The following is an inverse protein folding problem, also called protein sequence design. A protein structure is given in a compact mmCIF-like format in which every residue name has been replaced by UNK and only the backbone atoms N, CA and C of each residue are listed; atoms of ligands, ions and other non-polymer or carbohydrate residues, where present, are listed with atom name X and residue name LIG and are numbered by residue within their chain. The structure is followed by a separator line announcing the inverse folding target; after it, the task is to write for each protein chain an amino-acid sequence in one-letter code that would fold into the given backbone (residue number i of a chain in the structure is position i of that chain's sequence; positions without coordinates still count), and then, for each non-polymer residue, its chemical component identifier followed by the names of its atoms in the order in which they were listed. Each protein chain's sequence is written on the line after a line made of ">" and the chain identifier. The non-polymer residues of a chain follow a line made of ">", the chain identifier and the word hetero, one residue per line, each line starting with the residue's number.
data_IF_876409491227
#
_entry.id   IF_876409491227
#
_cell.length_a   1.000
_cell.length_b   1.000
_cell.length_c   1.000
_cell.angle_alpha   90.00
_cell.angle_beta   90.00
_cell.angle_gamma   90.00
#
_symmetry.space_group_name_H-M   'P 1'
#
loop_
_entity.id
_entity.type
_entity.pdbx_description
1 polymer ?
#
# COMPACT_ATOMS: atom_id res chain seq x y z
N UNK A 1 -1.09 -0.78 19.80
CA UNK A 1 -3.01 -0.94 18.94
C UNK A 1 -2.50 -2.69 18.44
N UNK A 2 -3.74 -3.36 18.74
CA UNK A 2 -3.47 -4.96 18.08
C UNK A 2 -4.59 -4.93 16.78
N UNK A 3 -4.40 -4.91 15.54
CA UNK A 3 -5.21 -5.40 14.40
C UNK A 3 -5.94 -6.54 14.48
N UNK A 4 -7.56 -7.38 14.01
CA UNK A 4 -7.57 -8.63 14.18
C UNK A 4 -8.41 -9.10 13.39
N UNK A 5 -7.26 -8.58 11.48
CA UNK A 5 -8.33 -9.01 10.24
C UNK A 5 -9.19 -10.34 9.97
N UNK A 6 -9.71 -10.18 9.52
CA UNK A 6 -10.71 -11.96 8.90
C UNK A 6 -11.48 -11.25 7.75
N UNK A 7 -11.79 -12.33 6.80
CA UNK A 7 -12.60 -11.95 5.30
C UNK A 7 -11.87 -10.80 4.85
N UNK A 8 -12.56 -10.24 4.25
CA UNK A 8 -11.83 -8.70 3.19
C UNK A 8 -11.78 -7.58 4.18
N UNK A 9 -10.31 -7.23 3.62
CA UNK A 9 -9.93 -6.09 4.79
C UNK A 9 -9.11 -5.45 4.02
N UNK A 10 -9.79 -4.88 2.78
CA UNK A 10 -9.48 -3.74 1.82
C UNK A 10 -9.46 -2.68 1.78
N UNK A 11 -8.71 -1.81 1.34
CA UNK A 11 -8.45 -0.51 1.31
C UNK A 11 -8.16 0.28 2.45
N UNK A 12 -8.90 0.93 3.01
CA UNK A 12 -8.81 2.08 4.67
C UNK A 12 -8.80 0.70 5.52
N UNK A 13 -9.32 -0.50 5.44
CA UNK A 13 -9.46 -1.21 6.14
C UNK A 13 -8.22 -2.12 6.41
N UNK A 14 -7.05 -2.26 5.30
CA UNK A 14 -5.79 -2.64 5.27
C UNK A 14 -4.94 -1.84 5.57
N UNK A 15 -5.09 -0.36 5.60
CA UNK A 15 -4.01 0.71 6.24
C UNK A 15 -4.54 0.91 7.52
N UNK A 16 -5.89 0.35 8.32
CA UNK A 16 -5.52 0.44 9.50
C UNK A 16 -4.81 -0.15 10.09
N UNK A 17 -4.51 -1.59 9.58
CA UNK A 17 -3.48 -2.73 9.85
C UNK A 17 -2.45 -2.67 9.93
N UNK A 18 -1.77 -1.67 8.57
CA UNK A 18 -0.23 -1.39 8.59
C UNK A 18 0.13 -0.70 9.34
N UNK A 19 -0.89 0.26 10.00
CA UNK A 19 -0.33 1.38 11.07
C UNK A 19 -0.43 0.46 12.39
N UNK A 20 -1.29 -0.99 12.65
CA UNK A 20 -0.83 -1.50 14.02
C UNK A 20 0.33 -1.55 14.39
N UNK A 21 0.73 -1.94 15.74
CA UNK A 21 1.87 -1.70 15.91
C UNK A 21 2.14 -3.55 16.21
N UNK A 22 1.04 -4.11 16.05
CA UNK A 22 0.53 -6.01 15.64
C UNK A 22 -0.49 -6.40 14.95
N UNK A 23 -0.78 -6.85 13.93
CA UNK A 23 -1.49 -7.96 13.10
C UNK A 23 -1.71 -9.31 13.94
N UNK A 24 -3.42 -9.54 13.96
CA UNK A 24 -3.11 -11.03 14.24
C UNK A 24 -4.55 -11.04 13.10
N UNK A 25 -3.82 -11.63 12.14
CA UNK A 25 -4.70 -12.52 10.90
C UNK A 25 -5.62 -13.42 10.88
N UNK A 26 -6.78 -13.61 10.69
CA UNK A 26 -7.42 -14.92 10.52
C UNK A 26 -6.78 -15.65 8.88
N UNK A 27 -6.40 -16.72 9.19
CA UNK A 27 -6.36 -17.71 8.13
C UNK A 27 -6.64 -17.50 6.79
N UNK A 28 -7.89 -17.41 6.65
CA UNK A 28 -8.75 -17.39 5.47
C UNK A 28 -8.59 -15.38 5.71
N UNK A 29 -8.00 -14.54 5.04
CA UNK A 29 -8.02 -12.77 5.18
C UNK A 29 -7.94 -12.69 3.54
N UNK A 30 -8.65 -11.72 3.02
CA UNK A 30 -8.07 -11.38 2.13
C UNK A 30 -7.68 -9.60 1.89
N UNK A 31 -6.54 -9.19 2.09
CA UNK A 31 -5.73 -8.26 2.25
C UNK A 31 -5.27 -7.12 0.50
N UNK A 32 -5.85 -6.04 0.79
CA UNK A 32 -5.44 -5.41 -0.93
C UNK A 32 -5.55 -3.97 -0.72
N UNK A 33 -4.82 -3.56 -1.20
CA UNK A 33 -5.04 -1.55 -1.60
C UNK A 33 -5.62 -1.67 -2.67
N UNK A 34 -7.13 -1.81 -2.81
CA UNK A 34 -7.66 -2.00 -4.25
C UNK A 34 -8.22 -0.24 -4.45
N UNK A 35 -8.06 0.89 -3.64
CA UNK A 35 -8.85 1.99 -3.94
C UNK A 35 -8.64 2.91 -5.51
N UNK A 36 -7.61 2.08 -6.15
CA UNK A 36 -6.85 2.09 -7.50
C UNK A 36 -8.36 1.87 -8.71
N UNK A 37 -9.18 0.88 -7.82
CA UNK A 37 -10.41 0.54 -8.85
C UNK A 37 -12.00 1.42 -8.58
N UNK A 38 -11.48 2.50 -7.15
CA UNK A 38 -12.02 3.64 -7.64
C UNK A 38 -12.32 4.85 -8.29
N UNK A 39 -10.22 4.70 -8.85
CA UNK A 39 -10.14 6.34 -9.46
C UNK A 39 -9.34 6.74 -8.37
N UNK A 40 -8.77 6.14 -7.04
CA UNK A 40 -8.43 7.14 -6.43
C UNK A 40 -6.52 6.26 -5.86
N UNK A 41 -5.68 6.44 -4.89
CA UNK A 41 -5.05 5.87 -4.46
C UNK A 41 -5.17 5.41 -2.60
N UNK A 42 -4.01 4.42 -2.50
CA UNK A 42 -3.97 4.63 -1.31
C UNK A 42 -3.71 5.74 -0.61
N UNK A 43 -4.22 6.70 0.17
CA UNK A 43 -3.78 7.53 1.05
C UNK A 43 -4.13 8.22 2.65
N UNK A 44 -4.39 6.89 3.20
CA UNK A 44 -4.86 7.05 4.41
C UNK A 44 -2.88 6.33 5.10
N UNK A 45 -1.77 6.16 4.12
CA UNK A 45 -0.76 5.84 4.62
C UNK A 45 -0.27 4.70 3.55
N UNK A 46 -1.23 3.98 2.61
CA UNK A 46 -0.83 2.99 2.11
C UNK A 46 -0.12 2.59 1.46
N UNK A 47 0.02 3.82 0.83
CA UNK A 47 1.49 3.93 -0.62
C UNK A 47 2.31 4.07 0.16
N UNK A 48 2.35 4.62 1.08
CA UNK A 48 3.97 5.44 2.50
C UNK A 48 4.54 3.85 3.20
N UNK A 49 3.35 3.34 3.35
CA UNK A 49 3.64 2.14 4.00
C UNK A 49 4.24 1.04 3.18
N UNK A 50 4.01 0.86 1.89
CA UNK A 50 4.45 0.16 0.86
C UNK A 50 5.66 0.04 0.70
N UNK A 51 6.17 1.74 -0.01
CA UNK A 51 7.31 1.79 0.46
C UNK A 51 8.03 1.51 1.45
N UNK A 52 7.75 2.10 2.94
CA UNK A 52 8.47 1.50 4.00
C UNK A 52 8.71 0.21 4.41
N UNK A 53 7.80 -0.68 3.79
CA UNK A 53 7.89 -2.28 4.09
C UNK A 53 8.63 -2.81 3.27
N UNK A 54 8.57 -2.60 1.77
CA UNK A 54 9.01 -3.30 0.83
C UNK A 54 10.51 -2.47 -0.08
N UNK A 55 10.33 -1.26 -0.17
CA UNK A 55 11.59 -0.01 -0.63
C UNK A 55 12.82 -0.36 0.71
N UNK A 56 12.28 0.63 1.23
CA UNK A 56 13.36 0.61 2.10
C UNK A 56 14.37 -0.43 3.21
N UNK A 57 13.73 -1.31 3.84
CA UNK A 57 14.58 -2.29 4.17
C UNK A 57 15.67 -3.31 3.36
N UNK A 58 15.77 -3.58 1.88
CA UNK A 58 16.55 -3.86 1.01
C UNK A 58 18.01 -3.09 0.94
N UNK A 59 16.93 -1.43 0.58
CA UNK A 59 18.16 -0.58 0.81
C UNK A 59 18.50 0.00 1.47
N UNK A 60 18.12 -0.72 2.86
CA UNK A 60 18.85 0.15 4.35
C UNK A 60 20.03 -0.94 5.19
N UNK A 61 19.65 -2.47 3.89
CA UNK A 61 20.69 -3.88 4.36
C UNK A 61 21.63 -3.86 3.64
N UNK A 62 21.70 -3.19 2.50
CA UNK A 62 22.03 -2.89 1.36
C UNK A 62 22.32 -1.67 0.19
N UNK A 63 22.84 -0.19 0.83
CA UNK A 63 22.28 0.79 -0.10
C UNK A 63 22.57 1.03 -1.70
N UNK A 64 23.45 -0.03 -2.00
CA UNK A 64 24.34 0.07 -3.57
C UNK A 64 23.43 -0.63 -4.25
N UNK A 65 22.51 -1.58 -3.32
CA UNK A 65 21.39 -2.21 -4.28
C UNK A 65 20.28 -1.26 -5.27
N UNK A 66 19.99 -1.23 -6.36
CA UNK A 66 19.28 -1.20 -7.32
C UNK A 66 17.63 -1.07 -7.23
N UNK A 67 17.22 0.09 -6.99
CA UNK A 67 15.74 0.59 -6.26
C UNK A 67 15.09 -0.32 -7.30
N UNK A 68 15.07 -0.51 -8.15
CA UNK A 68 13.91 -0.59 -9.19
C UNK A 68 12.96 -1.98 -8.87
N UNK A 69 13.62 -2.93 -8.51
CA UNK A 69 13.08 -4.14 -8.31
C UNK A 69 11.84 -3.83 -7.75
N UNK A 70 11.67 -3.70 -6.48
CA UNK A 70 11.38 -3.41 -4.78
C UNK A 70 9.95 -2.52 -5.46
N UNK A 71 10.64 -1.14 -5.69
CA UNK A 71 9.68 -0.51 -6.15
C UNK A 71 8.25 -1.10 -7.29
N UNK A 72 8.71 -1.43 -8.40
CA UNK A 72 7.60 -2.19 -9.19
C UNK A 72 7.12 -3.79 -8.44
N UNK A 73 7.48 -3.98 -7.37
CA UNK A 73 6.91 -4.99 -6.97
C UNK A 73 5.66 -4.12 -5.68
N UNK A 74 6.52 -3.20 -5.08
CA UNK A 74 5.22 -2.36 -4.27
C UNK A 74 4.23 -0.91 -5.22
N UNK A 75 4.55 -0.84 -6.36
CA UNK A 75 3.92 -0.31 -8.04
C UNK A 75 3.05 -0.69 -8.17
N UNK A 76 3.41 -2.27 -8.59
CA UNK A 76 2.10 -3.49 -9.13
C UNK A 76 0.80 -3.79 -8.39
N UNK A 77 1.49 -3.84 -7.11
CA UNK A 77 0.26 -4.41 -5.93
C UNK A 77 -0.77 -3.30 -5.79
N UNK A 78 -0.31 -2.10 -5.97
CA UNK A 78 -0.72 -1.01 -5.81
C UNK A 78 -1.60 -0.71 -7.11
N UNK A 79 -0.93 -0.66 -7.80
CA UNK A 79 -1.73 -0.34 -9.42
C UNK A 79 -2.43 -1.06 -10.31
N UNK A 80 -2.37 -2.51 -9.68
CA UNK A 80 -2.99 -3.68 -10.56
C UNK A 80 -4.08 -4.01 -9.25
N UNK A 81 -4.23 -3.32 -7.91
CA UNK A 81 -5.56 -3.92 -7.08
C UNK A 81 -4.82 -5.44 -6.63
N UNK A 82 -4.04 -6.11 -6.33
CA UNK A 82 -3.58 -6.99 -5.84
C UNK A 82 -4.24 -7.27 -4.89
N UNK A 83 -4.74 -8.16 -4.41
CA UNK A 83 -5.43 -8.84 -3.05
C UNK A 83 -4.95 -9.97 -3.05
N UNK A 84 -4.23 -10.50 -1.95
CA UNK A 84 -3.72 -11.19 -0.88
C UNK A 84 -5.25 -12.58 -1.01
N UNK A 85 -4.98 -13.91 -1.30
CA UNK A 85 -5.84 -14.86 -1.24
C UNK A 85 -6.47 -15.52 0.86
N UNK A 86 -4.97 -15.11 1.19
CA UNK A 86 -4.80 -15.90 2.51
C UNK A 86 -3.83 -14.72 3.23
N UNK A 87 -3.80 -15.10 4.73
CA UNK A 87 -3.25 -14.84 5.26
C UNK A 87 -1.05 -14.86 5.13
N UNK A 88 -0.99 -16.12 4.45
CA UNK A 88 0.46 -16.72 4.24
C UNK A 88 0.54 -15.58 3.11
N UNK A 89 0.10 -15.66 1.99
CA UNK A 89 -0.37 -14.93 0.85
C UNK A 89 -0.23 -13.33 1.10
N UNK A 90 -0.53 -12.72 2.20
CA UNK A 90 -0.93 -11.50 2.43
C UNK A 90 0.88 -10.98 3.14
N UNK A 91 1.52 -12.11 4.08
CA UNK A 91 2.80 -11.87 4.46
C UNK A 91 4.10 -11.87 3.29
N UNK A 92 3.86 -12.30 2.01
CA UNK A 92 4.73 -12.52 0.96
C UNK A 92 4.29 -11.33 -0.02
N UNK A 93 3.08 -10.46 0.08
CA UNK A 93 3.05 -9.47 -0.47
C UNK A 93 3.60 -8.04 0.40
N UNK A 94 4.09 -8.45 2.04
CA UNK A 94 4.46 -7.81 2.46
C UNK A 94 3.37 -6.56 3.50
N UNK A 95 2.28 -7.13 3.21
CA UNK A 95 0.65 -6.61 4.22
C UNK A 95 1.09 -7.27 5.69
N UNK A 96 1.58 -8.47 5.96
CA UNK A 96 1.68 -8.70 7.32
C UNK A 96 3.57 -9.18 7.00
N UNK A 97 3.89 -8.69 8.49
CA UNK A 97 5.45 -8.92 8.75
C UNK A 97 5.61 -10.34 9.20
N UNK A 98 6.64 -10.63 9.61
CA UNK A 98 7.21 -12.28 10.63
C UNK A 98 6.83 -11.86 11.86
N UNK A 99 6.96 -10.88 11.96
CA UNK A 99 6.14 -10.74 13.85
C UNK A 99 4.37 -10.80 13.48
N UNK A 100 4.01 -10.28 13.05
CA UNK A 100 2.44 -10.75 12.62
C UNK A 100 2.02 -11.85 13.01
N UNK A 101 1.14 -12.50 13.62
CA UNK A 101 0.41 -13.68 14.03
C UNK A 101 -0.36 -14.01 12.77
N UNK A 102 -0.50 -15.37 12.43
CA UNK A 102 -1.74 -15.63 11.57
C UNK A 102 -2.63 -17.16 13.05
N UNK A 103 -3.89 -16.62 12.58
CA UNK A 103 -4.97 -17.68 13.24
C UNK A 103 -5.22 -18.17 12.45
N UNK A 104 -5.32 -20.03 12.18
CA UNK A 104 -6.11 -20.63 11.30
C UNK A 104 -7.55 -20.76 11.74
N UNK A 105 -7.49 -20.94 13.13
CA UNK A 105 -9.20 -20.85 13.30
C UNK A 105 -10.18 -19.50 13.82
N UNK A 106 -10.79 -19.50 13.29
CA UNK A 106 -11.18 -17.98 13.09
C UNK A 106 -11.93 -17.27 14.30
N UNK A 107 -12.73 -18.54 15.28
CA UNK A 107 -13.12 -18.52 16.27
C UNK A 107 -12.44 -17.52 17.70
N UNK A 108 -10.75 -17.78 17.12
CA UNK A 108 -9.70 -17.91 18.28
C UNK A 108 -9.30 -16.44 17.85
N UNK A 109 -9.50 -15.70 17.11
CA UNK A 109 -9.06 -14.53 16.62
C UNK A 109 -8.59 -13.10 17.46
N UNK A 110 -9.94 -13.42 18.38
CA UNK A 110 -10.23 -11.89 19.37
C UNK A 110 -9.53 -12.13 20.57
N UNK A 111 -9.65 -13.85 20.66
CA UNK A 111 -8.67 -14.22 22.17
C UNK A 111 -7.45 -13.87 21.93
N UNK A 112 -6.61 -14.44 20.69
CA UNK A 112 -5.18 -14.23 20.29
C UNK A 112 -4.82 -12.40 20.17
N UNK A 113 -5.58 -11.89 19.44
CA UNK A 113 -5.40 -10.54 19.73
C UNK A 113 -5.16 -9.98 20.70
N UNK A 114 -6.19 -9.97 22.13
CA UNK A 114 -6.37 -9.77 23.11
C UNK A 114 -4.91 -10.14 23.94
N UNK A 115 -4.29 -11.68 23.87
CA UNK A 115 -3.15 -11.89 24.30
C UNK A 115 -2.21 -11.46 23.94
N UNK A 116 -1.82 -10.72 22.60
CA UNK A 116 -1.19 -10.02 21.75
C UNK A 116 -0.90 -8.38 22.64
N UNK A 117 -1.79 -8.23 22.62
CA UNK A 117 -2.07 -6.68 23.09
C UNK A 117 -1.70 -6.53 24.36
N UNK A 118 -2.19 -7.86 25.63
CA UNK A 118 -1.75 -7.72 26.93
C UNK A 118 0.09 -7.89 27.16
N UNK A 119 0.29 -8.75 26.11
CA UNK A 119 2.22 -9.10 25.90
C UNK A 119 2.50 -7.63 25.21
N UNK A 120 2.55 -7.02 24.52
CA UNK A 120 3.01 -5.99 23.78
C UNK A 120 2.96 -4.71 25.18
N UNK A 121 1.53 -4.84 25.64
CA UNK A 121 1.23 -3.88 26.82
C UNK A 121 3.00 -3.60 27.72
N UNK A 122 3.16 -5.13 28.19
CA UNK A 122 4.20 -5.47 29.13
C UNK A 122 5.69 -4.92 28.49
N UNK A 123 5.88 -3.65 29.24
CA UNK A 123 6.98 -2.87 28.65
C UNK A 123 7.22 -2.42 26.82
N UNK A 124 5.81 -1.56 26.70
CA UNK A 124 5.82 -0.98 25.44
C UNK A 124 6.47 0.17 25.50
N UNK A 125 7.18 0.23 23.80
CA UNK A 125 7.44 1.94 23.79
C UNK A 125 7.16 2.25 22.42
N UNK A 126 6.63 3.62 22.56
CA UNK A 126 6.07 3.95 21.21
C UNK A 126 7.12 4.15 19.68
N UNK A 127 7.02 3.80 18.94
CA UNK A 127 7.94 3.34 17.48
C UNK A 127 8.16 5.13 17.73
N UNK A 128 10.06 5.20 17.22
CA UNK A 128 10.30 6.78 17.40
C UNK A 128 9.34 7.26 15.62
N UNK A 129 9.33 8.33 16.15
CA UNK A 129 8.48 9.49 14.78
C UNK A 129 9.03 9.79 13.94
N UNK A 130 11.02 9.36 13.93
CA UNK A 130 11.94 9.56 12.93
C UNK A 130 11.94 8.38 11.82
N UNK A 131 10.91 7.17 10.98
CA UNK A 131 11.26 6.98 10.67
C UNK A 131 11.20 7.54 9.18
N UNK A 132 12.80 6.96 8.32
CA UNK A 132 12.90 7.73 7.02
C UNK A 132 12.26 6.39 6.05
N UNK A 133 11.50 6.77 5.09
CA UNK A 133 11.74 5.70 3.96
C UNK A 133 12.29 6.26 2.79
N UNK A 134 12.83 5.05 2.12
CA UNK A 134 13.63 5.40 0.49
C UNK A 134 12.48 6.14 -0.69
N UNK A 135 13.27 7.35 -0.80
CA UNK A 135 12.30 7.79 -1.90
C UNK A 135 13.47 7.48 -3.21
N UNK A 136 13.00 7.00 -4.44
CA UNK A 136 14.15 6.94 -5.39
C UNK A 136 14.27 7.82 -6.44
N UNK A 137 13.48 8.66 -6.33
CA UNK A 137 13.58 10.10 -7.14
C UNK A 137 13.17 10.12 -8.54
N UNK A 138 13.41 10.77 -9.74
CA UNK A 138 13.30 10.96 -10.92
C UNK A 138 13.51 9.85 -11.81
N UNK A 139 14.35 9.41 -11.67
CA UNK A 139 15.09 8.13 -12.48
C UNK A 139 14.24 7.02 -13.13
N UNK A 140 13.84 6.41 -11.19
CA UNK A 140 13.10 5.58 -11.53
C UNK A 140 11.75 5.40 -11.20
N UNK A 141 11.49 6.70 -10.87
CA UNK A 141 9.83 7.13 -11.77
C UNK A 141 9.99 6.99 -13.00
N UNK A 142 10.73 7.41 -13.78
CA UNK A 142 10.48 7.48 -15.38
C UNK A 142 10.51 5.90 -15.83
N UNK A 143 10.86 4.77 -15.24
CA UNK A 143 11.19 3.63 -15.81
C UNK A 143 9.70 3.51 -15.34
N UNK A 144 9.32 3.24 -14.07
CA UNK A 144 7.57 3.25 -13.64
C UNK A 144 6.85 3.53 -15.14
N UNK A 145 7.09 5.03 -15.10
CA UNK A 145 6.12 5.41 -16.17
C UNK A 145 6.06 4.39 -17.50
N UNK A 146 7.32 4.49 -17.81
CA UNK A 146 7.66 3.44 -19.25
C UNK A 146 6.69 2.43 -19.10
N UNK A 147 6.87 1.42 -17.68
CA UNK A 147 5.79 0.62 -17.25
C UNK A 147 4.40 1.10 -18.11
N UNK A 148 3.83 2.15 -17.25
CA UNK A 148 2.53 1.92 -17.49
C UNK A 148 2.21 2.68 -19.03
N UNK A 149 3.14 3.13 -19.55
CA UNK A 149 3.34 3.50 -21.23
C UNK A 149 2.95 2.52 -22.27
N UNK A 150 3.87 1.20 -21.87
CA UNK A 150 3.75 -0.15 -21.82
C UNK A 150 2.02 -0.29 -21.91
N UNK A 151 2.00 -0.77 -20.40
CA UNK A 151 0.32 -1.26 -20.42
C UNK A 151 -0.49 -0.72 -21.41
N UNK A 152 -0.66 1.17 -21.36
CA UNK A 152 -1.49 1.75 -22.32
C UNK A 152 -1.39 0.87 -23.68
N UNK A 153 -0.61 1.20 -24.49
CA UNK A 153 -0.18 0.59 -25.41
C UNK A 153 -0.58 -0.93 -25.95
N UNK A 154 -0.38 -1.24 -24.74
CA UNK A 154 -1.03 -2.94 -25.22
C UNK A 154 -2.69 -3.16 -24.73
N UNK A 155 -3.15 -1.99 -24.59
CA UNK A 155 -4.74 -2.44 -24.09
C UNK A 155 -5.07 -3.05 -22.85
N UNK A 156 -3.92 -3.40 -22.03
CA UNK A 156 -3.78 -3.58 -20.52
C UNK A 156 -4.77 -2.70 -19.46
N UNK A 157 -4.32 -1.43 -19.98
CA UNK A 157 -4.50 0.18 -19.00
C UNK A 157 -5.31 1.05 -19.83
N UNK A 158 -6.27 1.76 -19.25
CA UNK A 158 -7.17 2.92 -19.90
C UNK A 158 -6.16 3.65 -19.77
N UNK A 159 -6.91 4.67 -20.48
CA UNK A 159 -5.55 6.17 -20.26
C UNK A 159 -5.86 6.71 -18.93
N UNK A 160 -7.08 6.64 -18.43
CA UNK A 160 -7.15 6.72 -17.01
C UNK A 160 -6.42 6.20 -15.57
N UNK A 161 -6.90 5.09 -15.91
CA UNK A 161 -5.41 3.89 -14.98
C UNK A 161 -4.48 4.36 -15.42
N UNK A 162 -3.99 5.06 -16.12
CA UNK A 162 -2.38 5.28 -16.50
C UNK A 162 -2.46 6.61 -15.71
N UNK A 163 -3.09 7.58 -15.46
CA UNK A 163 -3.27 8.51 -14.61
C UNK A 163 -3.18 8.60 -13.09
N UNK A 164 -3.83 7.56 -12.72
CA UNK A 164 -3.81 6.91 -11.39
C UNK A 164 -2.91 5.96 -10.99
N UNK A 165 -1.93 5.22 -11.68
CA UNK A 165 -0.90 4.42 -11.52
C UNK A 165 0.37 5.92 -11.79
N UNK A 166 0.11 6.60 -12.38
CA UNK A 166 1.22 8.06 -12.72
C UNK A 166 1.35 8.41 -11.15
N UNK A 167 0.27 8.95 -10.70
CA UNK A 167 -0.17 9.57 -8.84
C UNK A 167 0.97 8.41 -8.19
N UNK A 168 0.34 7.20 -8.03
CA UNK A 168 1.31 5.48 -7.34
C UNK A 168 2.89 6.31 -7.64
N UNK A 169 3.16 5.77 -9.15
CA UNK A 169 4.37 6.31 -9.03
C UNK A 169 5.02 6.91 -8.62
N UNK A 170 4.58 8.65 -8.56
CA UNK A 170 5.03 9.63 -7.82
C UNK A 170 5.16 9.64 -6.75
N UNK A 171 4.29 9.00 -5.59
CA UNK A 171 4.14 9.33 -4.32
C UNK A 171 5.30 7.98 -4.20
N UNK A 172 5.42 7.10 -4.70
CA UNK A 172 6.37 5.97 -4.23
C UNK A 172 7.89 6.41 -4.68
N UNK A 173 8.08 7.39 -5.31
CA UNK A 173 9.53 7.56 -5.70
C UNK A 173 9.95 8.80 -5.24
N UNK A 174 8.91 9.49 -4.36
CA UNK A 174 8.89 10.55 -3.74
C UNK A 174 8.78 12.26 -4.51
N UNK A 175 7.83 12.28 -4.99
CA UNK A 175 7.59 13.64 -5.94
C UNK A 175 8.41 13.73 -6.73
N UNK A 176 8.60 14.99 -6.25
CA UNK A 176 9.71 15.82 -7.98
C UNK A 176 11.52 15.95 -7.28
N UNK A 177 11.52 14.97 -6.55
CA UNK A 177 12.95 14.73 -6.45
C UNK A 177 13.83 14.15 -7.23
N UNK A 178 14.99 14.80 -7.58
CA UNK A 178 16.05 14.39 -8.58
C UNK A 178 16.91 12.99 -8.34
N UNK A 179 17.16 13.13 -7.15
CA UNK A 179 18.14 12.13 -6.89
C UNK A 179 17.58 11.38 -5.82
N UNK A 180 17.93 10.05 -5.41
CA UNK A 180 17.89 9.22 -4.44
C UNK A 180 17.91 9.38 -3.15
N UNK A 181 17.10 9.42 -1.96
CA UNK A 181 17.19 9.64 -0.16
C UNK A 181 15.71 9.26 0.79
N UNK A 182 16.62 9.33 1.78
CA UNK A 182 16.09 8.97 2.57
C UNK A 182 14.68 10.38 3.22
N UNK A 183 13.56 10.13 3.09
CA UNK A 183 12.78 11.25 3.56
C UNK A 183 11.94 10.64 4.53
N UNK A 184 11.66 11.87 5.45
CA UNK A 184 10.85 11.38 6.60
C UNK A 184 9.42 10.94 6.10
N UNK A 185 8.57 10.24 6.69
CA UNK A 185 7.51 9.54 6.31
C UNK A 185 6.22 11.03 5.82
N UNK A 186 5.92 11.54 6.52
CA UNK A 186 5.51 12.91 6.73
C UNK A 186 5.52 13.46 5.03
N UNK A 187 6.88 13.46 4.60
CA UNK A 187 7.29 13.63 3.11
C UNK A 187 6.31 13.25 2.17
N UNK A 188 6.02 11.79 2.15
CA UNK A 188 5.37 10.74 1.01
C UNK A 188 3.49 10.37 1.62
N UNK A 189 3.19 11.33 2.94
CA UNK A 189 1.64 11.69 3.19
C UNK A 189 1.36 12.91 2.61
N UNK A 190 1.99 13.72 2.51
CA UNK A 190 1.83 14.95 2.33
C UNK A 190 1.25 14.96 0.43
N UNK A 191 2.12 13.93 -0.22
CA UNK A 191 2.17 13.13 -1.27
C UNK A 191 1.38 12.37 -1.34
N UNK A 192 1.14 11.79 -1.07
CA UNK A 192 -0.27 11.06 -1.23
C UNK A 192 -1.38 11.86 -0.76
N UNK A 193 -1.80 13.00 0.22
CA UNK A 193 -2.56 13.53 0.62
C UNK A 193 -2.90 14.59 -1.00
N UNK A 194 -2.07 14.40 -1.12
CA UNK A 194 -2.11 15.39 -2.79
C UNK A 194 -2.40 14.83 -4.02
N UNK A 195 -2.38 13.67 -4.15
CA UNK A 195 -2.55 13.20 -5.41
C UNK A 195 -3.87 12.59 -4.96
N UNK A 196 -4.26 12.40 -3.88
CA UNK A 196 -5.79 11.67 -3.38
C UNK A 196 -6.80 12.94 -3.80
N UNK A 197 -6.34 14.26 -3.61
CA UNK A 197 -7.40 15.47 -4.21
C UNK A 197 -7.28 15.69 -5.30
N UNK A 198 -5.90 15.28 -6.16
CA UNK A 198 -6.08 16.07 -7.43
C UNK A 198 -7.16 14.42 -8.17
N UNK A 199 -7.04 13.63 -7.52
CA UNK A 199 -7.59 12.34 -8.42
C UNK A 199 -9.06 12.61 -8.24
N UNK A 200 -9.91 13.02 -6.54
CA UNK A 200 -10.99 13.24 -6.03
C UNK A 200 -11.81 14.73 -7.11
N UNK A 201 -10.81 15.26 -7.78
CA UNK A 201 -11.21 16.44 -8.53
C UNK A 201 -11.89 15.98 -9.97
N UNK A 202 -11.15 14.29 -10.18
CA UNK A 202 -11.70 14.11 -11.69
C UNK A 202 -12.71 13.51 -11.76
N UNK A 203 -13.98 14.02 -12.91
CA UNK A 203 -14.93 13.36 -12.88
C UNK A 203 -15.22 11.90 -13.14
N UNK A 204 -13.63 11.02 -13.89
CA UNK A 204 -13.83 9.93 -14.00
C UNK A 204 -13.46 8.95 -12.59
N UNK A 205 -12.89 9.55 -11.81
CA UNK A 205 -13.05 9.54 -10.18
C UNK A 205 -14.22 9.10 -9.71
N UNK A 206 -15.68 9.96 -10.00
CA UNK A 206 -16.47 10.28 -9.52
C UNK A 206 -17.49 9.27 -10.18
N UNK A 207 -17.55 9.05 -11.46
CA UNK A 207 -17.91 8.03 -12.30
C UNK A 207 -17.64 6.69 -11.72
N UNK A 208 -16.08 6.33 -11.74
CA UNK A 208 -16.33 5.05 -10.79
C UNK A 208 -16.57 4.89 -9.33
N UNK A 209 -16.86 5.74 -8.39
CA UNK A 209 -17.18 5.81 -7.00
C UNK A 209 -18.88 5.89 -7.28
N UNK A 210 -19.53 5.86 -7.87
CA UNK A 210 -21.11 5.87 -8.69
C UNK A 210 -21.45 4.30 -8.89
N UNK A 211 -20.64 4.55 -9.82
CA UNK A 211 -20.46 2.86 -10.38
C UNK A 211 -20.31 1.93 -9.42
N UNK A 212 -19.53 2.00 -8.87
CA UNK A 212 -19.03 1.15 -7.75
C UNK A 212 -20.13 0.66 -6.51
N UNK A 213 -20.39 1.94 -6.01
CA UNK A 213 -21.92 2.43 -5.33
C UNK A 213 -22.84 1.49 -5.42
N UNK A 214 -23.52 1.69 -6.91
CA UNK A 214 -24.58 1.29 -7.38
C UNK A 214 -24.87 -0.34 -8.09
N UNK A 215 -24.14 -0.73 -8.11
CA UNK A 215 -23.28 -1.85 -8.91
C UNK A 215 -22.50 -3.34 -8.07
N UNK A 216 -21.56 -2.84 -7.14
CA UNK A 216 -20.86 -3.36 -6.64
C UNK A 216 -19.48 -3.58 -7.32
N UNK A 217 -19.30 -3.48 -8.32
CA UNK A 217 -18.56 -3.80 -9.36
C UNK A 217 -17.72 -1.89 -10.15
N UNK A 218 -16.25 -2.23 -9.52
CA UNK A 218 -15.43 -1.56 -10.34
C UNK A 218 -15.59 -0.90 -11.83
N UNK A 219 -15.89 -0.09 -12.38
CA UNK A 219 -16.06 0.39 -13.33
C UNK A 219 -14.58 0.71 -14.08
N UNK A 220 -14.30 0.51 -15.59
CA UNK A 220 -12.73 1.07 -15.93
C UNK A 220 -13.30 2.25 -17.10
N UNK A 221 -12.76 3.40 -17.19
CA UNK A 221 -13.28 4.16 -17.95
C UNK A 221 -12.22 5.05 -18.79
#
# INVERSE_FOLDING_TARGET
>A
VVSAPHGQTLGGGLEVCLHSDRTVAAGETYMGLVEVGVGLIPAGGGTKEMARRLVSPPLHAAPDTPPLPFLQKAFEQIALAKTATSALEAREMGFLTENDRIVMNADHIISAAKREALDLADGYTPPEHANKVYAAGRNTRAALEMGIKTMQWGHYASEYDGVIAGHVARVLTGGSLSLPQWVPEEHLLKLEKQAFLDLLKQEKTHERIEALLETGKPKRN
#
